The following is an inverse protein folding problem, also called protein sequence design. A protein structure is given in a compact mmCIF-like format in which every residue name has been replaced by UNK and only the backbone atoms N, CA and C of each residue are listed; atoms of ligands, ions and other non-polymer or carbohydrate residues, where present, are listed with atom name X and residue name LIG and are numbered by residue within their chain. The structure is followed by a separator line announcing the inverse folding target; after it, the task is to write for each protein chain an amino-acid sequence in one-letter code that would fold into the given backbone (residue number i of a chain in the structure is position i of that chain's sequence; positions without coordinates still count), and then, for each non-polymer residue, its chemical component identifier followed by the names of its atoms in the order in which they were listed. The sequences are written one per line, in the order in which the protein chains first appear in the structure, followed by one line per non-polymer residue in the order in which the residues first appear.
data_IF_185949724206
#
_entry.id   IF_185949724206
#
_cell.length_a   1.000
_cell.length_b   1.000
_cell.length_c   1.000
_cell.angle_alpha   90.00
_cell.angle_beta   90.00
_cell.angle_gamma   90.00
#
_symmetry.space_group_name_H-M   'P 1'
#
loop_
_entity.id
_entity.type
_entity.pdbx_description
1 polymer ?
#
# COMPACT_ATOMS: atom_id res chain seq x y z
N UNK A 1 -8.60 -14.47 -1.18
CA UNK A 1 -8.44 -15.48 -2.34
C UNK A 1 -7.89 -17.04 -2.21
N UNK A 2 -8.02 -17.39 -0.92
CA UNK A 2 -8.14 -18.54 -0.51
C UNK A 2 -6.67 -19.00 0.22
N UNK A 3 -6.24 -17.71 0.01
CA UNK A 3 -5.09 -18.43 0.72
C UNK A 3 -5.12 -19.16 2.54
N UNK A 4 -6.11 -18.68 3.15
CA UNK A 4 -6.50 -19.41 4.22
C UNK A 4 -8.06 -19.55 4.34
N UNK A 5 -8.52 -20.74 5.01
CA UNK A 5 -10.41 -20.64 5.56
C UNK A 5 -10.38 -19.68 6.26
N UNK A 6 -11.84 -19.72 6.28
CA UNK A 6 -12.08 -18.57 7.40
C UNK A 6 -11.80 -18.74 8.79
N UNK A 7 -12.17 -20.24 9.05
CA UNK A 7 -11.47 -20.82 10.22
C UNK A 7 -9.85 -20.72 11.18
N UNK A 8 -8.84 -20.30 9.82
CA UNK A 8 -7.42 -20.59 9.90
C UNK A 8 -7.02 -19.05 10.51
N UNK A 9 -8.08 -18.20 9.91
CA UNK A 9 -8.07 -16.74 10.41
C UNK A 9 -8.59 -16.29 11.67
N UNK A 10 -7.89 -15.46 12.34
CA UNK A 10 -8.01 -14.95 13.74
C UNK A 10 -8.22 -13.50 14.01
N UNK A 11 -8.98 -12.61 14.66
CA UNK A 11 -9.10 -10.81 14.62
C UNK A 11 -8.76 -10.68 16.24
N UNK A 12 -8.33 -9.91 16.09
CA UNK A 12 -7.79 -9.08 17.90
C UNK A 12 -8.01 -7.79 17.52
N UNK A 13 -8.86 -6.80 18.06
CA UNK A 13 -8.94 -5.64 18.01
C UNK A 13 -9.01 -4.96 19.77
N UNK A 14 -9.11 -3.81 19.48
CA UNK A 14 -8.55 -2.59 20.68
C UNK A 14 -9.19 -2.82 22.11
N UNK A 15 -10.80 -3.58 22.00
CA UNK A 15 -11.69 -4.15 22.78
C UNK A 15 -12.10 -5.47 22.39
N UNK A 16 -12.58 -5.99 23.50
CA UNK A 16 -13.29 -7.03 23.30
C UNK A 16 -14.45 -7.03 22.46
N UNK A 17 -15.37 -6.16 22.75
CA UNK A 17 -16.68 -5.87 21.45
C UNK A 17 -16.36 -5.41 20.02
N UNK A 18 -15.11 -4.92 20.28
CA UNK A 18 -14.78 -4.50 18.52
C UNK A 18 -14.72 -5.53 18.18
N UNK A 19 -13.39 -6.40 18.92
CA UNK A 19 -13.55 -7.88 18.31
C UNK A 19 -14.35 -8.95 18.02
N UNK A 20 -15.42 -8.92 18.33
CA UNK A 20 -16.46 -9.89 18.51
C UNK A 20 -16.79 -8.95 17.24
N UNK A 21 -17.68 -7.94 17.21
CA UNK A 21 -17.99 -7.27 15.83
C UNK A 21 -17.02 -7.41 14.72
N UNK A 22 -15.79 -7.17 14.57
CA UNK A 22 -14.70 -7.98 13.28
C UNK A 22 -15.75 -9.31 12.88
N UNK A 23 -15.11 -9.82 14.11
CA UNK A 23 -15.32 -11.19 13.88
C UNK A 23 -16.16 -11.84 12.73
N UNK A 24 -17.47 -11.09 13.43
CA UNK A 24 -18.88 -11.31 12.76
C UNK A 24 -18.72 -10.85 11.27
N UNK A 25 -18.06 -9.70 11.09
CA UNK A 25 -18.55 -8.83 9.68
C UNK A 25 -18.09 -9.68 8.82
N UNK A 26 -16.64 -10.19 9.08
CA UNK A 26 -15.47 -11.02 7.90
C UNK A 26 -15.79 -12.14 7.83
N UNK A 27 -16.74 -12.98 9.01
CA UNK A 27 -17.17 -14.13 9.03
C UNK A 27 -15.55 -14.99 9.35
N UNK A 28 -14.95 -14.52 10.32
CA UNK A 28 -13.65 -15.48 11.07
C UNK A 28 -13.50 -15.33 12.65
N UNK A 29 -12.57 -16.09 13.04
CA UNK A 29 -12.70 -16.07 14.64
C UNK A 29 -12.17 -15.24 15.41
N UNK A 30 -12.69 -14.84 16.75
CA UNK A 30 -12.30 -13.69 17.55
C UNK A 30 -11.82 -14.00 18.66
N UNK A 31 -10.25 -13.52 18.65
CA UNK A 31 -8.94 -14.16 19.13
C UNK A 31 -8.93 -12.86 20.91
N UNK A 32 -8.40 -13.67 21.48
CA UNK A 32 -7.64 -13.22 22.61
C UNK A 32 -6.37 -12.97 22.68
N UNK A 33 -5.58 -12.20 23.29
CA UNK A 33 -4.08 -12.34 23.68
C UNK A 33 -3.17 -13.68 23.50
N UNK A 34 -3.90 -14.81 24.04
CA UNK A 34 -3.61 -15.46 25.12
C UNK A 34 -3.48 -16.39 23.13
N UNK A 35 -4.38 -16.61 22.65
CA UNK A 35 -4.03 -17.46 20.86
C UNK A 35 -3.14 -17.04 19.86
N UNK A 36 -2.37 -15.61 20.62
CA UNK A 36 -1.26 -14.91 19.88
C UNK A 36 0.15 -16.31 19.77
N UNK A 37 0.05 -16.96 20.51
CA UNK A 37 1.41 -17.88 20.89
C UNK A 37 0.89 -19.23 19.73
N UNK A 38 -0.26 -19.15 19.76
CA UNK A 38 -0.39 -20.85 19.19
C UNK A 38 -0.75 -20.17 17.43
N UNK A 39 -0.75 -19.21 17.10
CA UNK A 39 -0.68 -18.80 15.21
C UNK A 39 0.60 -18.75 14.90
N UNK A 40 0.45 -19.28 14.06
CA UNK A 40 1.84 -19.32 13.30
C UNK A 40 2.04 -17.71 12.56
N UNK A 41 1.32 -16.93 12.47
CA UNK A 41 1.67 -15.51 11.95
C UNK A 41 0.96 -14.45 12.28
N UNK A 42 1.44 -13.66 13.23
CA UNK A 42 0.76 -12.42 13.39
C UNK A 42 0.98 -11.45 12.63
N UNK A 43 -0.18 -10.48 12.20
CA UNK A 43 0.02 -9.37 11.38
C UNK A 43 -0.51 -8.22 12.42
N UNK A 44 0.03 -7.15 12.62
CA UNK A 44 -0.23 -6.44 12.59
C UNK A 44 -0.73 -4.97 12.19
N UNK A 45 -1.89 -4.95 11.98
CA UNK A 45 -2.58 -3.87 11.36
C UNK A 45 -3.48 -2.37 12.06
N UNK A 46 -2.40 -2.21 12.43
CA UNK A 46 -2.83 -0.77 13.68
C UNK A 46 -2.55 0.25 12.96
N UNK A 47 -3.06 1.12 13.72
CA UNK A 47 -1.99 2.78 13.62
C UNK A 47 -0.81 2.91 13.92
N UNK A 48 0.56 3.06 13.31
CA UNK A 48 1.71 3.49 13.91
C UNK A 48 1.80 4.00 15.23
N UNK A 49 1.14 4.96 15.63
CA UNK A 49 1.24 5.04 17.10
C UNK A 49 0.77 4.25 18.21
N UNK A 50 0.10 2.83 17.86
CA UNK A 50 -0.34 2.21 18.69
C UNK A 50 0.44 1.07 17.87
N UNK A 51 1.51 1.04 17.70
CA UNK A 51 2.22 -0.19 17.81
C UNK A 51 2.96 -0.29 18.79
N UNK A 52 3.81 0.47 19.80
CA UNK A 52 4.67 0.17 21.05
C UNK A 52 3.80 -0.23 21.74
N UNK A 53 2.07 -0.04 21.67
CA UNK A 53 1.61 -0.82 22.83
C UNK A 53 1.11 -2.21 22.34
N UNK A 54 1.14 -2.11 20.93
CA UNK A 54 0.30 -3.70 20.97
C UNK A 54 1.75 -4.97 20.93
N UNK A 55 3.16 -4.34 21.01
CA UNK A 55 4.27 -4.67 20.97
C UNK A 55 4.56 -5.47 22.48
N UNK A 56 3.95 -4.71 23.24
CA UNK A 56 4.08 -4.65 24.91
C UNK A 56 3.33 -5.97 25.13
N UNK A 57 2.09 -5.57 25.04
CA UNK A 57 0.97 -6.53 25.13
C UNK A 57 1.22 -8.17 24.71
N UNK A 58 1.96 -8.37 23.30
CA UNK A 58 2.23 -9.38 22.44
C UNK A 58 3.50 -9.81 23.16
N UNK A 59 4.24 -9.36 23.71
CA UNK A 59 5.39 -9.87 23.83
C UNK A 59 5.90 -10.89 24.70
N UNK A 60 4.81 -10.75 25.89
CA UNK A 60 4.66 -12.22 26.63
C UNK A 60 4.47 -13.64 26.28
N UNK A 61 3.30 -13.39 24.82
CA UNK A 61 2.43 -14.07 24.64
C UNK A 61 3.65 -15.16 23.18
N UNK A 62 4.87 -14.35 22.71
CA UNK A 62 6.20 -15.22 22.33
C UNK A 62 5.41 -15.48 20.73
N UNK A 63 4.89 -14.27 19.86
CA UNK A 63 4.39 -14.27 18.74
C UNK A 63 6.37 -15.46 17.41
N UNK A 64 5.37 -15.87 16.95
CA UNK A 64 6.27 -17.13 16.24
C UNK A 64 7.17 -16.37 14.82
N UNK A 65 5.56 -15.48 14.33
CA UNK A 65 6.51 -15.32 12.71
C UNK A 65 5.44 -13.39 12.95
N UNK A 66 5.96 -12.19 12.57
CA UNK A 66 5.14 -10.88 12.53
C UNK A 66 5.34 -10.35 11.60
N UNK A 67 4.31 -9.48 10.82
CA UNK A 67 4.53 -9.35 9.69
C UNK A 67 3.36 -7.73 10.51
N UNK A 68 4.12 -6.53 9.88
CA UNK A 68 3.70 -5.07 10.56
C UNK A 68 3.16 -4.69 8.65
N UNK A 69 1.90 -3.74 8.82
CA UNK A 69 1.80 -2.92 7.58
C UNK A 69 1.95 -1.58 8.64
N UNK A 70 2.21 -1.57 9.80
CA UNK A 70 2.10 0.17 10.60
C UNK A 70 3.45 1.54 8.90
N UNK A 71 3.39 2.40 8.93
CA UNK A 71 3.73 2.84 8.52
C UNK A 71 4.74 3.78 8.83
N UNK A 72 5.83 3.90 8.76
CA UNK A 72 6.78 4.77 9.66
C UNK A 72 7.64 3.86 10.41
N UNK A 73 7.07 2.79 11.19
CA UNK A 73 7.92 2.07 12.02
C UNK A 73 8.72 0.82 11.08
N UNK A 74 9.97 1.33 11.70
CA UNK A 74 11.02 0.36 11.30
C UNK A 74 11.35 -1.40 11.63
N UNK A 75 12.15 -2.01 11.00
CA UNK A 75 11.99 -3.19 11.28
C UNK A 75 13.05 -3.42 12.59
N UNK A 76 13.77 -2.55 12.77
CA UNK A 76 14.36 -2.27 14.26
C UNK A 76 13.81 -1.99 15.55
N UNK A 77 12.99 -1.34 15.09
CA UNK A 77 11.52 -0.85 16.09
C UNK A 77 10.64 -2.08 16.60
N UNK A 78 10.12 -2.75 15.66
CA UNK A 78 9.47 -3.72 15.78
C UNK A 78 10.06 -5.40 16.42
N UNK A 79 11.50 -5.35 15.98
CA UNK A 79 12.47 -6.32 16.59
C UNK A 79 12.53 -5.77 18.17
N UNK A 80 13.19 -4.79 18.65
CA UNK A 80 13.34 -3.95 19.82
C UNK A 80 12.02 -4.05 20.77
N UNK A 81 10.40 -4.63 20.25
CA UNK A 81 9.57 -4.74 20.88
C UNK A 81 8.93 -6.47 20.84
N UNK A 82 9.88 -7.06 20.20
CA UNK A 82 8.90 -8.77 20.61
C UNK A 82 10.64 -9.97 21.38
N UNK A 83 10.04 -10.76 21.82
CA UNK A 83 11.26 -11.23 21.86
C UNK A 83 12.24 -11.68 21.48
N UNK A 84 13.15 -11.70 21.58
CA UNK A 84 14.90 -12.08 20.30
C UNK A 84 14.14 -13.17 19.89
N UNK A 85 15.19 -12.95 18.77
CA UNK A 85 14.93 -13.85 17.52
C UNK A 85 13.53 -13.73 16.66
N UNK A 86 12.56 -13.16 17.50
CA UNK A 86 11.36 -13.41 16.63
C UNK A 86 11.41 -12.91 14.95
N UNK A 87 11.22 -13.77 14.28
CA UNK A 87 10.98 -13.52 12.77
C UNK A 87 10.65 -12.24 12.46
N UNK A 88 10.48 -10.68 11.38
CA UNK A 88 9.60 -10.12 11.88
C UNK A 88 9.84 -9.63 10.02
N UNK A 89 8.32 -9.28 9.11
CA UNK A 89 8.57 -8.44 8.13
C UNK A 89 7.94 -7.32 8.31
N UNK A 90 8.68 -6.13 7.52
CA UNK A 90 7.58 -4.97 7.53
C UNK A 90 6.91 -5.01 6.15
N UNK A 91 5.74 -4.40 5.71
CA UNK A 91 5.33 -4.27 4.70
C UNK A 91 4.71 -2.92 4.38
N UNK A 92 4.71 -2.81 3.29
CA UNK A 92 4.27 -0.93 2.78
C UNK A 92 2.86 -1.31 2.00
N UNK A 93 1.63 -2.10 2.12
CA UNK A 93 0.64 -1.62 0.81
C UNK A 93 0.34 -0.63 0.73
N UNK A 94 -0.69 -0.34 0.07
CA UNK A 94 -1.73 0.59 -0.44
C UNK A 94 -3.25 0.47 -0.39
N UNK A 95 -3.60 1.31 -0.77
CA UNK A 95 -5.30 1.60 -0.40
C UNK A 95 -5.71 0.54 -1.95
N UNK A 96 -5.23 0.41 -3.53
CA UNK A 96 -5.86 -0.06 -4.39
C UNK A 96 -5.70 -1.82 -3.63
N UNK A 97 -5.02 -2.28 -2.67
CA UNK A 97 -4.94 -3.53 -2.15
C UNK A 97 -6.22 -4.52 -2.24
N UNK A 98 -7.52 -3.65 -1.68
CA UNK A 98 -9.00 -4.08 -1.57
C UNK A 98 -9.65 -4.22 -2.84
N UNK A 99 -9.18 -3.62 -4.06
CA UNK A 99 -9.88 -4.21 -5.39
C UNK A 99 -8.85 -5.34 -6.01
N UNK A 100 -7.78 -5.61 -5.46
CA UNK A 100 -6.59 -6.59 -5.59
C UNK A 100 -6.20 -5.76 -6.63
N UNK A 101 -5.57 -4.64 -6.53
CA UNK A 101 -4.81 -3.60 -8.05
C UNK A 101 -3.51 -3.25 -6.89
N UNK A 102 -3.79 -3.75 -5.49
CA UNK A 102 -2.45 -2.91 -4.80
C UNK A 102 -1.38 -3.18 -5.24
N UNK A 103 0.00 -1.94 -4.89
CA UNK A 103 1.24 -2.10 -4.76
C UNK A 103 1.97 -2.55 -3.12
N UNK A 104 2.39 -3.24 -3.01
CA UNK A 104 3.05 -3.61 -1.66
C UNK A 104 4.84 -3.89 -2.08
N UNK A 105 5.03 -3.15 -0.95
CA UNK A 105 6.77 -3.25 -0.86
C UNK A 105 7.07 -4.38 0.13
N UNK A 106 8.24 -5.15 -0.06
CA UNK A 106 8.15 -6.21 1.60
C UNK A 106 9.86 -5.71 1.82
N UNK A 107 9.82 -5.61 3.17
CA UNK A 107 11.15 -6.11 3.64
C UNK A 107 11.54 -6.90 4.78
N UNK A 108 12.28 -7.86 5.12
CA UNK A 108 12.62 -8.67 5.87
C UNK A 108 13.48 -8.16 7.08
N UNK A 109 13.26 -8.62 8.27
CA UNK A 109 13.83 -8.32 9.16
C UNK A 109 15.45 -9.28 9.53
N UNK A 110 15.59 -8.99 10.87
CA UNK A 110 17.15 -9.67 10.56
C UNK A 110 17.08 -11.16 10.69
N UNK A 111 15.77 -11.81 11.75
CA UNK A 111 15.39 -13.12 11.81
C UNK A 111 14.36 -13.37 10.74
N UNK A 112 14.08 -13.01 9.71
CA UNK A 112 13.19 -13.83 8.83
C UNK A 112 13.81 -14.40 8.00
N UNK A 113 13.17 -15.70 7.48
CA UNK A 113 13.70 -16.61 6.88
C UNK A 113 13.32 -16.76 5.45
N UNK A 114 13.97 -16.71 3.95
CA UNK A 114 12.91 -17.09 3.17
C UNK A 114 12.19 -17.70 2.71
N UNK A 115 11.40 -18.99 3.82
CA UNK A 115 10.40 -19.48 3.64
C UNK A 115 9.21 -17.95 4.42
N UNK A 116 9.60 -17.46 5.02
CA UNK A 116 8.77 -16.75 5.82
C UNK A 116 9.16 -15.42 4.68
N UNK A 117 9.47 -14.89 4.24
CA UNK A 117 10.05 -13.69 2.70
C UNK A 117 8.73 -14.15 1.91
N UNK A 118 8.90 -15.40 1.60
CA UNK A 118 8.32 -16.16 0.37
C UNK A 118 6.30 -16.06 0.78
N UNK A 119 6.78 -16.59 1.83
CA UNK A 119 4.71 -16.47 2.64
C UNK A 119 4.22 -15.04 2.19
N UNK A 120 5.04 -14.15 2.98
CA UNK A 120 4.77 -12.65 3.06
C UNK A 120 4.38 -12.11 1.66
N UNK A 121 5.20 -12.30 0.43
CA UNK A 121 5.27 -12.13 -0.87
C UNK A 121 3.89 -12.56 -1.42
N UNK A 122 3.39 -14.10 -1.09
CA UNK A 122 2.63 -15.13 -1.20
C UNK A 122 1.20 -13.97 -0.85
N UNK A 123 1.03 -13.79 0.53
CA UNK A 123 -0.05 -13.37 0.83
C UNK A 123 -0.57 -11.87 0.40
N UNK A 124 0.72 -11.03 -0.18
CA UNK A 124 0.26 -9.34 -0.99
C UNK A 124 0.02 -9.41 -2.22
N UNK A 125 0.81 -10.72 -2.79
CA UNK A 125 0.80 -10.79 -4.43
C UNK A 125 -1.15 -10.70 -4.58
N UNK A 126 -1.65 -11.59 -3.80
CA UNK A 126 -2.89 -11.67 -3.93
C UNK A 126 -4.15 -10.30 -3.87
N UNK A 127 -3.07 -9.41 -3.53
CA UNK A 127 -3.82 -8.01 -3.17
C UNK A 127 -3.11 -7.44 -4.86
N UNK A 128 -2.36 -7.75 -5.49
CA UNK A 128 -2.00 -6.85 -6.34
C UNK A 128 -0.45 -7.61 -6.91
N UNK A 129 0.17 -6.60 -6.71
CA UNK A 129 2.03 -6.51 -6.94
C UNK A 129 2.68 -6.57 -5.55
N UNK A 130 3.34 -7.45 -5.75
CA UNK A 130 4.45 -7.23 -4.49
C UNK A 130 6.03 -7.15 -4.77
N UNK A 131 6.87 -6.51 -4.26
CA UNK A 131 8.09 -6.22 -3.88
C UNK A 131 8.74 -6.57 -2.65
N UNK A 132 9.98 -7.27 -3.07
CA UNK A 132 10.95 -7.61 -2.00
C UNK A 132 11.99 -6.15 -2.09
N UNK A 133 12.36 -5.60 -1.30
CA UNK A 133 13.38 -4.22 -1.33
C UNK A 133 13.98 -4.57 0.27
N UNK A 134 14.61 -3.17 0.09
CA UNK A 134 15.93 -2.63 1.02
C UNK A 134 14.76 -2.29 1.80
N UNK A 135 14.79 -2.09 3.31
CA UNK A 135 14.14 -0.87 4.44
C UNK A 135 13.88 0.63 3.69
N UNK A 136 14.75 1.14 2.89
CA UNK A 136 15.22 2.30 2.73
C UNK A 136 13.93 2.31 1.27
N UNK A 137 14.13 1.46 0.44
CA UNK A 137 13.44 1.17 -0.66
C UNK A 137 11.62 1.21 -0.38
N UNK A 138 11.36 0.55 0.85
CA UNK A 138 10.07 0.51 1.26
C UNK A 138 9.33 2.06 1.86
N UNK A 139 10.66 2.68 2.24
CA UNK A 139 10.01 4.21 2.47
C UNK A 139 9.47 4.81 1.23
N UNK A 140 10.66 4.51 0.37
CA UNK A 140 10.76 5.51 -0.81
C UNK A 140 9.63 4.69 -1.63
N UNK A 141 9.11 4.05 -1.98
CA UNK A 141 8.26 3.35 -2.34
C UNK A 141 6.66 3.18 -1.43
N UNK A 142 6.47 4.01 -0.24
CA UNK A 142 5.92 4.39 0.46
C UNK A 142 5.50 5.62 0.10
N UNK A 143 6.34 6.75 0.07
CA UNK A 143 6.04 8.22 -0.55
C UNK A 143 5.61 7.85 -2.19
N UNK A 144 6.03 7.33 -2.57
CA UNK A 144 5.56 6.77 -4.46
C UNK A 144 3.87 6.00 -4.45
N UNK A 145 4.02 4.90 -4.18
CA UNK A 145 2.83 3.92 -4.16
C UNK A 145 2.20 3.92 -2.80
N UNK A 146 2.10 4.41 -1.96
CA UNK A 146 1.50 4.32 -0.52
C UNK A 146 0.69 5.31 -0.61
N UNK A 147 1.69 6.89 -0.82
CA UNK A 147 0.85 7.88 -0.77
C UNK A 147 -0.21 8.11 -2.21
N UNK A 148 0.35 7.71 -3.37
CA UNK A 148 0.50 7.75 -5.03
C UNK A 148 -1.21 7.82 -4.97
N UNK A 149 -1.87 6.81 -4.16
CA UNK A 149 -3.68 6.84 -4.76
C UNK A 149 -4.18 7.93 -4.16
N UNK A 150 -3.70 8.97 -3.54
CA UNK A 150 -3.95 10.26 -3.17
C UNK A 150 -4.01 11.13 -4.47
N UNK A 151 -2.47 11.25 -4.90
CA UNK A 151 -1.76 11.89 -6.22
C UNK A 151 -3.21 11.33 -7.36
N UNK A 152 -3.25 10.43 -7.56
CA UNK A 152 -4.25 9.97 -8.65
C UNK A 152 -5.87 10.69 -8.48
N UNK A 153 -6.12 10.13 -7.30
CA UNK A 153 -7.29 10.64 -7.30
C UNK A 153 -7.64 12.04 -7.46
N UNK A 154 -6.61 13.03 -6.92
CA UNK A 154 -6.37 14.72 -7.52
C UNK A 154 -6.90 14.76 -9.05
N UNK A 155 -5.79 13.88 -9.80
CA UNK A 155 -5.59 14.23 -11.11
C UNK A 155 -6.53 13.86 -11.51
N UNK A 156 -7.84 12.69 -11.50
CA UNK A 156 -8.62 11.69 -11.85
C UNK A 156 -10.09 13.10 -11.74
N UNK A 157 -10.02 13.47 -10.30
CA UNK A 157 -10.90 14.66 -10.62
C UNK A 157 -10.67 15.68 -11.42
N UNK A 158 -9.29 16.45 -11.49
CA UNK A 158 -8.81 17.36 -12.18
C UNK A 158 -9.64 17.16 -13.65
N UNK A 159 -9.01 15.98 -14.61
CA UNK A 159 -9.94 15.31 -15.40
C UNK A 159 -11.18 15.27 -15.78
N UNK A 160 -12.13 15.02 -14.71
CA UNK A 160 -13.19 15.08 -14.34
C UNK A 160 -13.66 16.47 -14.67
N UNK A 161 -13.48 17.35 -13.78
CA UNK A 161 -13.55 18.62 -13.80
C UNK A 161 -13.34 19.36 -15.20
N UNK A 162 -12.05 19.01 -16.01
CA UNK A 162 -12.24 19.26 -17.28
C UNK A 162 -13.15 19.00 -18.63
N UNK A 163 -13.74 17.36 -18.13
CA UNK A 163 -14.67 16.62 -19.00
C UNK A 163 -15.89 17.33 -18.56
N UNK A 164 -16.49 17.80 -17.44
CA UNK A 164 -17.12 19.00 -17.25
C UNK A 164 -17.27 20.08 -18.12
N UNK A 165 -15.95 21.20 -17.57
CA UNK A 165 -15.98 21.71 -19.00
C UNK A 165 -15.97 21.93 -20.04
N UNK A 166 -15.93 20.84 -20.57
CA UNK A 166 -16.02 20.08 -22.03
C UNK A 166 -17.18 19.73 -22.64
N UNK A 167 -18.33 19.82 -21.20
CA UNK A 167 -19.48 19.71 -21.43
C UNK A 167 -20.18 18.14 -21.16
N UNK A 168 -19.61 17.40 -20.75
CA UNK A 168 -19.87 16.29 -20.41
C UNK A 168 -20.30 16.60 -18.90
N UNK A 169 -21.55 15.36 -18.61
CA UNK A 169 -22.11 15.13 -17.30
C UNK A 169 -21.25 14.71 -16.63
N UNK A 170 -21.26 14.77 -15.50
CA UNK A 170 -20.52 14.46 -13.90
C UNK A 170 -19.55 12.98 -13.80
N UNK A 171 -21.18 12.20 -13.94
CA UNK A 171 -20.91 10.46 -14.08
C UNK A 171 -20.24 10.37 -15.10
N UNK A 172 -20.41 10.26 -16.15
CA UNK A 172 -19.52 10.05 -17.27
C UNK A 172 -17.98 10.86 -17.67
N UNK A 173 -18.23 12.01 -17.25
CA UNK A 173 -16.66 12.47 -17.14
C UNK A 173 -16.18 11.78 -15.86
N UNK A 174 -16.16 11.65 -15.04
CA UNK A 174 -15.05 10.44 -13.52
C UNK A 174 -15.47 9.34 -14.52
N UNK A 175 -16.27 8.72 -14.93
CA UNK A 175 -16.21 7.25 -15.49
C UNK A 175 -14.52 7.74 -16.70
N UNK A 176 -14.74 8.83 -17.44
CA UNK A 176 -13.71 8.51 -18.35
C UNK A 176 -12.67 8.63 -17.98
N UNK A 177 -12.00 9.51 -16.69
CA UNK A 177 -10.94 10.04 -16.44
C UNK A 177 -10.10 8.96 -16.02
N UNK A 178 -11.13 8.19 -14.64
CA UNK A 178 -10.30 6.78 -14.11
C UNK A 178 -10.31 5.69 -15.04
N UNK A 179 -11.07 5.25 -15.95
CA UNK A 179 -11.17 4.23 -17.13
C UNK A 179 -9.83 4.60 -17.74
N UNK A 180 -9.44 6.20 -18.27
CA UNK A 180 -8.25 6.28 -18.99
C UNK A 180 -6.89 6.11 -18.65
N UNK A 181 -7.01 6.88 -17.01
CA UNK A 181 -5.67 6.59 -16.23
C UNK A 181 -5.50 5.14 -16.01
N UNK A 182 -6.72 4.08 -15.29
CA UNK A 182 -6.58 2.25 -15.46
C UNK A 182 -5.76 2.05 -16.87
N UNK A 183 -6.71 2.39 -18.04
CA UNK A 183 -5.87 1.77 -19.19
C UNK A 183 -4.47 2.31 -19.75
N UNK A 184 -4.23 4.09 -19.43
CA UNK A 184 -2.81 3.83 -19.67
C UNK A 184 -1.72 3.38 -18.60
N UNK A 185 -2.19 3.32 -17.26
CA UNK A 185 -1.51 2.31 -16.39
C UNK A 185 -0.84 1.22 -16.66
N UNK A 186 -2.30 0.52 -17.66
CA UNK A 186 -2.46 -1.01 -18.12
C UNK A 186 -1.14 -1.37 -18.54
N UNK A 187 -1.62 -0.74 -19.55
CA UNK A 187 -0.49 -0.55 -20.80
C UNK A 187 1.09 -0.23 -20.75
N UNK A 188 1.64 0.61 -19.63
CA UNK A 188 2.57 0.31 -19.45
C UNK A 188 3.17 -0.96 -18.62
N UNK A 189 2.17 -1.37 -17.90
CA UNK A 189 2.65 -2.70 -16.69
C UNK A 189 2.36 -3.72 -17.71
N UNK A 190 1.46 -4.17 -18.67
CA UNK A 190 1.63 -5.29 -19.54
C UNK A 190 2.48 -5.42 -20.94
N UNK A 191 2.48 -4.23 -21.27
CA UNK A 191 4.14 -3.92 -22.94
C UNK A 191 5.28 -3.93 -22.18
N UNK A 192 5.36 -3.40 -20.55
CA UNK A 192 6.60 -3.15 -20.52
C UNK A 192 7.50 -1.90 -21.36
N UNK A 193 6.47 -1.24 -21.62
CA UNK A 193 7.11 -0.49 -22.62
C UNK A 193 7.61 0.68 -21.83
N UNK A 194 8.44 1.84 -22.33
CA UNK A 194 8.46 3.08 -21.41
C UNK A 194 7.45 4.25 -21.43
N UNK A 195 6.89 4.52 -20.44
CA UNK A 195 5.71 5.84 -20.65
C UNK A 195 6.13 6.85 -21.99
N UNK A 196 7.39 7.56 -22.10
CA UNK A 196 7.42 8.11 -22.81
C UNK A 196 7.35 7.73 -24.66
N UNK A 197 7.74 6.07 -24.77
CA UNK A 197 7.13 5.81 -26.35
C UNK A 197 5.72 5.43 -25.92
N UNK A 198 5.15 5.07 -25.36
CA UNK A 198 3.48 4.97 -25.35
C UNK A 198 2.83 6.41 -25.49
N UNK A 199 3.27 7.84 -24.88
CA UNK A 199 2.83 9.00 -25.34
C UNK A 199 3.29 9.12 -26.62
N UNK A 200 4.45 9.01 -27.29
CA UNK A 200 4.51 9.56 -28.59
C UNK A 200 3.97 8.55 -29.55
N UNK A 201 3.46 7.46 -29.35
CA UNK A 201 2.58 6.39 -30.24
C UNK A 201 1.34 7.43 -30.22
N UNK A 202 0.96 8.13 -29.32
CA UNK A 202 -0.43 8.59 -29.41
C UNK A 202 -0.12 9.69 -29.57
N UNK A 203 1.09 10.71 -30.35
CA UNK A 203 1.12 12.23 -29.73
C UNK A 203 0.98 12.31 -31.42
N UNK A 204 -0.34 12.54 -32.40
CA UNK A 204 0.54 12.81 -33.75
C UNK A 204 1.28 13.86 -34.27
N UNK A 205 1.58 14.60 -34.98
CA UNK A 205 2.17 16.21 -35.68
C UNK A 205 1.05 16.98 -35.76
N UNK A 206 1.09 17.98 -34.80
CA UNK A 206 -0.13 19.01 -34.63
C UNK A 206 -1.47 18.65 -33.92
N UNK A 207 -1.56 17.25 -33.48
CA UNK A 207 -2.85 16.57 -32.89
C UNK A 207 -3.29 17.14 -32.11
N UNK A 208 -4.30 17.16 -31.25
CA UNK A 208 -5.03 17.44 -29.66
C UNK A 208 -4.24 16.69 -28.56
N UNK A 209 -3.57 15.80 -28.68
CA UNK A 209 -2.64 15.32 -27.52
C UNK A 209 -1.59 16.57 -27.50
N UNK A 210 -0.85 16.78 -28.26
CA UNK A 210 0.12 17.63 -28.13
C UNK A 210 0.01 18.24 -27.28
N UNK A 211 -0.96 19.27 -28.18
CA UNK A 211 -1.48 20.46 -27.90
C UNK A 211 -2.42 20.40 -26.31
N UNK A 212 -3.10 19.33 -25.68
CA UNK A 212 -2.79 18.90 -24.18
C UNK A 212 -1.86 18.88 -23.63
N UNK A 213 -0.83 17.81 -24.16
CA UNK A 213 0.42 18.01 -23.56
C UNK A 213 1.27 19.30 -22.87
N UNK A 214 1.03 19.99 -24.52
CA UNK A 214 1.88 21.60 -24.10
C UNK A 214 1.75 22.07 -23.20
N UNK A 215 0.34 21.86 -22.72
CA UNK A 215 -1.05 22.99 -21.66
C UNK A 215 -0.27 22.42 -20.58
N UNK A 216 -0.45 21.13 -20.24
CA UNK A 216 0.22 20.43 -18.77
C UNK A 216 1.44 20.52 -18.78
N UNK A 217 2.53 20.97 -19.53
CA UNK A 217 3.85 20.86 -19.27
C UNK A 217 3.92 22.50 -18.76
N UNK A 218 3.44 23.34 -19.67
CA UNK A 218 3.25 24.58 -19.56
C UNK A 218 2.82 25.02 -18.12
N UNK A 219 2.09 24.10 -17.42
CA UNK A 219 2.06 24.45 -15.86
C UNK A 219 2.73 23.63 -15.02
N UNK A 220 3.93 22.78 -15.35
CA UNK A 220 4.68 22.38 -14.71
C UNK A 220 4.06 20.85 -13.83
N UNK A 221 3.75 19.80 -14.40
CA UNK A 221 2.76 19.14 -13.81
C UNK A 221 3.97 17.65 -13.25
N UNK A 222 5.06 18.01 -13.92
CA UNK A 222 5.89 17.12 -13.49
C UNK A 222 6.57 17.63 -12.62
N UNK A 223 6.65 18.86 -12.17
CA UNK A 223 7.81 19.32 -10.74
C UNK A 223 6.70 19.39 -9.89
N UNK A 224 5.29 19.44 -9.98
CA UNK A 224 4.22 19.28 -9.00
C UNK A 224 4.38 17.57 -8.66
N UNK A 225 4.32 16.86 -9.59
CA UNK A 225 4.36 15.21 -9.00
C UNK A 225 5.74 15.19 -8.36
N UNK A 226 6.66 15.43 -8.85
CA UNK A 226 7.88 14.91 -8.23
C UNK A 226 8.01 15.47 -6.61
N UNK A 227 7.67 16.85 -6.66
CA UNK A 227 7.61 17.53 -5.24
C UNK A 227 6.33 16.79 -4.17
N UNK A 228 5.30 16.51 -5.11
CA UNK A 228 4.49 15.98 -4.07
C UNK A 228 5.17 14.69 -3.53
N UNK A 229 5.85 13.54 -3.80
CA UNK A 229 6.52 12.38 -3.65
C UNK A 229 7.85 12.72 -2.80
N UNK A 230 8.44 13.81 -2.95
CA UNK A 230 9.28 14.38 -2.13
C UNK A 230 8.83 15.21 -0.63
N UNK A 231 7.47 15.80 -0.60
CA UNK A 231 7.20 16.17 0.52
C UNK A 231 6.62 15.16 1.44
N UNK A 232 5.65 13.50 0.48
CA UNK A 232 5.38 12.65 1.35
C UNK A 232 6.48 11.98 2.19
N UNK A 233 8.14 11.79 1.31
CA UNK A 233 9.09 11.07 2.06
C UNK A 233 9.75 12.03 2.76
N UNK A 234 9.80 12.97 2.95
CA UNK A 234 10.52 13.90 4.34
C UNK A 234 9.18 14.05 5.02
N UNK A 235 8.12 14.12 5.12
CA UNK A 235 6.92 13.67 6.11
C UNK A 235 7.09 12.24 6.88
N UNK A 236 7.57 11.47 6.16
CA UNK A 236 7.65 9.77 6.17
C UNK A 236 8.89 9.60 7.34
N UNK A 237 9.68 10.71 6.59
CA UNK A 237 11.20 10.32 7.66
C UNK A 237 10.90 11.48 8.95
N UNK A 238 10.14 12.60 8.91
CA UNK A 238 9.71 13.13 10.35
C UNK A 238 8.66 12.13 11.68
N UNK A 239 8.20 11.42 10.68
CA UNK A 239 7.44 10.47 11.58
C UNK A 239 7.86 9.59 11.88
N UNK A 240 9.11 9.20 11.42
CA UNK A 240 10.02 7.81 11.71
C UNK A 240 10.45 7.89 12.91
N UNK A 241 11.51 9.14 13.16
CA UNK A 241 12.05 9.72 14.05
C UNK A 241 11.38 10.36 15.39
N UNK A 242 9.86 10.18 15.63
CA UNK A 242 9.02 10.33 16.91
C UNK A 242 9.62 8.89 17.30
#
# INVERSE_FOLDING_TARGET
KGLWTKEEVYVKASTEKSTVEKAERYGVSAASLKDIGKADLVLLAVKPGTIPFVLKEINPYRPRRVISVAAAVTVAALEAGLPEKTPVIRVMPNTPASVGAGMTAITAGRYADEDFLETAKEIFSALGKAAVVSERQLDEMGALSGAGPGYVFVIIDALADAGVRAGLPRKLAVEAAAQTLYGAAKMVLETGKHPAELRDGVTSPGGTTIAGIHAMEARGIRAALMDAVMAALAKSDEMGRK
#
